data_IF_516063475826
#
_entry.id   IF_516063475826
#
_cell.length_a   1.000
_cell.length_b   1.000
_cell.length_c   1.000
_cell.angle_alpha   90.00
_cell.angle_beta   90.00
_cell.angle_gamma   90.00
#
_symmetry.space_group_name_H-M   'P 1'
#
loop_
_entity.id
_entity.type
_entity.pdbx_description
1 polymer ?
#
# COMPACT_ATOMS: atom_id res chain seq x y z
N UNK A 1 -2.46 -9.26 11.95
CA UNK A 1 -3.05 -9.22 10.55
C UNK A 1 -2.39 -9.76 9.79
N UNK A 2 -3.54 -11.06 9.60
CA UNK A 2 -2.97 -11.67 8.81
C UNK A 2 -2.78 -11.12 7.37
N UNK A 3 -3.29 -10.08 6.71
CA UNK A 3 -3.70 -9.55 5.65
C UNK A 3 -2.55 -8.74 5.16
N UNK A 4 -1.59 -8.06 6.37
CA UNK A 4 -0.15 -7.83 5.86
C UNK A 4 0.34 -8.65 5.08
N UNK A 5 0.58 -10.04 5.60
CA UNK A 5 1.57 -10.90 5.14
C UNK A 5 1.21 -11.82 3.86
N UNK A 6 -0.16 -11.46 3.34
CA UNK A 6 -0.76 -11.65 2.34
C UNK A 6 -0.57 -10.55 0.71
N UNK A 7 -0.90 -9.42 1.80
CA UNK A 7 -0.23 -8.31 0.69
C UNK A 7 1.25 -8.27 0.22
N UNK A 8 1.96 -8.66 1.35
CA UNK A 8 3.33 -9.13 1.69
C UNK A 8 3.90 -9.58 0.04
N UNK A 9 3.43 -10.82 0.06
CA UNK A 9 3.52 -11.96 -0.45
C UNK A 9 3.11 -12.05 -1.79
N UNK A 10 1.72 -11.38 -1.69
CA UNK A 10 1.21 -11.16 -3.33
C UNK A 10 1.64 -10.69 -4.20
N UNK A 11 2.11 -10.96 -5.96
CA UNK A 11 2.04 -10.70 -7.09
C UNK A 11 1.82 -9.09 -7.33
N UNK A 12 1.24 -8.45 -6.59
CA UNK A 12 0.78 -6.71 -6.72
C UNK A 12 2.28 -6.39 -6.44
N UNK A 13 3.12 -6.79 -5.16
CA UNK A 13 4.05 -6.55 -5.03
C UNK A 13 5.50 -6.15 -5.32
N UNK A 14 5.38 -7.89 -6.45
CA UNK A 14 6.32 -7.85 -7.42
C UNK A 14 6.50 -6.97 -8.46
N UNK A 15 5.46 -6.66 -8.71
CA UNK A 15 5.29 -5.57 -9.77
C UNK A 15 5.45 -4.39 -9.74
N UNK A 16 5.30 -3.81 -8.31
CA UNK A 16 6.06 -2.39 -7.68
C UNK A 16 7.15 -2.34 -7.07
N UNK A 17 7.58 -3.64 -6.79
CA UNK A 17 9.09 -3.75 -6.42
C UNK A 17 9.95 -3.09 -6.94
N UNK A 18 10.07 -2.66 -8.02
CA UNK A 18 10.69 -2.03 -8.78
C UNK A 18 10.49 -0.52 -8.69
N UNK A 19 9.40 0.51 -7.87
CA UNK A 19 9.48 1.28 -7.48
C UNK A 19 9.84 1.82 -6.00
N UNK A 20 10.29 0.57 -5.62
CA UNK A 20 11.38 0.78 -4.28
C UNK A 20 12.82 -0.53 -4.49
N UNK A 21 13.58 0.73 -4.84
CA UNK A 21 15.51 0.46 -4.84
C UNK A 21 15.71 0.60 -3.49
N UNK A 22 16.34 -0.86 -3.69
CA UNK A 22 16.99 -1.42 -2.60
C UNK A 22 15.91 -1.65 -1.21
N UNK A 23 14.95 -2.33 -1.00
CA UNK A 23 14.01 -2.79 -0.80
C UNK A 23 13.79 -4.24 -0.78
N UNK A 24 14.00 -4.82 -0.41
CA UNK A 24 13.71 -6.59 -0.74
C UNK A 24 12.39 -7.21 -0.47
N UNK A 25 12.05 -8.09 -1.55
CA UNK A 25 10.26 -8.38 -1.25
C UNK A 25 9.76 -8.77 0.44
N UNK A 26 10.80 -9.22 1.10
CA UNK A 26 10.36 -9.25 2.64
C UNK A 26 10.50 -7.74 3.20
N UNK A 27 11.21 -6.76 2.91
CA UNK A 27 11.07 -5.37 3.54
C UNK A 27 10.10 -4.47 2.48
N UNK A 28 9.33 -5.10 1.68
CA UNK A 28 8.06 -4.46 0.98
C UNK A 28 6.90 -4.81 1.75
N UNK A 29 6.96 -6.22 2.41
CA UNK A 29 6.07 -6.90 3.51
C UNK A 29 6.23 -6.31 4.63
N UNK A 30 7.45 -5.71 5.15
CA UNK A 30 7.51 -5.23 6.20
C UNK A 30 7.10 -3.95 6.48
N UNK A 31 7.24 -3.05 5.03
CA UNK A 31 6.79 -1.61 4.81
C UNK A 31 5.42 -1.37 5.00
N UNK A 32 5.10 -2.70 4.12
CA UNK A 32 3.36 -2.40 3.59
C UNK A 32 2.38 -2.38 4.85
N UNK A 33 2.99 -3.53 6.40
CA UNK A 33 2.82 -3.86 7.51
C UNK A 33 2.54 -2.25 7.99
N UNK A 34 3.90 -1.78 8.17
CA UNK A 34 4.23 -0.88 9.26
C UNK A 34 3.42 0.41 8.32
N UNK A 35 3.02 0.84 7.11
CA UNK A 35 1.94 1.62 6.75
C UNK A 35 0.47 1.65 6.79
N UNK A 36 0.45 0.12 7.05
CA UNK A 36 -0.88 -0.21 7.55
C UNK A 36 -1.12 -0.17 9.03
N UNK A 37 -0.35 -0.50 10.07
CA UNK A 37 -0.90 -0.40 11.18
C UNK A 37 -0.58 1.09 12.12
N UNK A 38 0.85 2.17 11.40
CA UNK A 38 0.67 3.23 11.19
C UNK A 38 0.62 4.18 10.11
N UNK A 39 -0.23 4.18 9.43
CA UNK A 39 -0.19 5.54 7.89
C UNK A 39 -0.67 6.70 8.49
N UNK A 40 -0.10 7.62 8.14
CA UNK A 40 -0.03 8.93 8.36
C UNK A 40 -1.51 9.62 7.55
N UNK A 41 -2.44 8.86 7.14
CA UNK A 41 -3.48 9.10 6.28
C UNK A 41 -3.99 8.06 6.07
N UNK A 42 -5.51 7.44 6.56
CA UNK A 42 -6.33 6.70 6.10
C UNK A 42 -7.22 6.93 5.28
N UNK A 43 -7.72 6.53 4.61
CA UNK A 43 -8.99 6.39 3.48
C UNK A 43 -9.52 5.15 3.49
N UNK A 44 -11.14 4.88 3.85
CA UNK A 44 -12.17 3.94 2.92
C UNK A 44 -12.28 4.08 1.78
N UNK A 45 -12.24 3.31 1.10
CA UNK A 45 -12.75 2.84 -0.25
C UNK A 45 -14.04 2.06 -0.42
N UNK A 46 -14.84 2.26 -1.45
CA UNK A 46 -15.90 1.50 -2.03
C UNK A 46 -15.32 -0.04 -1.85
N UNK A 47 -16.59 -0.87 -1.55
CA UNK A 47 -16.34 -2.28 -1.59
C UNK A 47 -15.29 -3.15 -0.74
N UNK A 48 -15.64 -2.44 0.45
CA UNK A 48 -14.64 -2.83 2.02
C UNK A 48 -13.28 -2.59 1.85
N UNK A 49 -12.82 -1.77 0.62
CA UNK A 49 -11.02 -1.57 0.78
C UNK A 49 -10.75 -0.32 1.13
N UNK A 50 -9.59 -0.52 1.69
CA UNK A 50 -8.95 0.68 2.79
C UNK A 50 -7.25 1.46 1.72
N UNK A 51 -7.57 2.49 1.94
CA UNK A 51 -6.24 3.12 1.47
C UNK A 51 -5.23 3.46 2.84
N UNK A 52 -4.10 3.45 2.38
CA UNK A 52 -2.92 3.63 3.93
C UNK A 52 -1.73 5.05 2.76
N UNK A 53 -1.98 5.71 3.21
CA UNK A 53 -0.64 6.71 3.16
C UNK A 53 0.46 6.71 4.18
N UNK A 54 1.88 6.17 3.89
CA UNK A 54 2.67 6.19 4.45
C UNK A 54 3.53 7.65 5.17
N UNK A 55 3.90 7.67 6.64
CA UNK A 55 4.80 8.76 6.68
C UNK A 55 5.62 9.24 5.52
N UNK A 56 6.17 8.90 5.15
CA UNK A 56 6.91 9.41 3.83
C UNK A 56 6.10 10.48 2.97
N UNK A 57 4.88 10.03 3.23
CA UNK A 57 3.79 10.83 1.96
C UNK A 57 4.47 10.39 0.27
N UNK A 58 4.97 9.15 -0.13
CA UNK A 58 4.71 8.77 -1.20
C UNK A 58 4.25 7.38 -1.05
N UNK A 59 4.41 6.51 -0.03
CA UNK A 59 4.19 5.73 -0.40
C UNK A 59 2.79 5.27 -0.05
N UNK A 60 1.72 4.45 -0.71
CA UNK A 60 0.72 3.72 -1.00
C UNK A 60 0.15 2.82 -0.65
N UNK A 61 -0.75 2.21 0.36
CA UNK A 61 -1.30 0.98 0.74
C UNK A 61 -2.33 0.60 0.40
N UNK A 62 -2.93 0.46 -0.59
CA UNK A 62 -4.80 -0.07 -1.17
C UNK A 62 -4.49 -1.88 -0.15
N UNK A 63 -5.67 -1.88 1.11
CA UNK A 63 -5.79 -2.99 1.18
C UNK A 63 -7.51 -3.62 0.37
N UNK A 64 -7.65 -4.50 0.00
CA UNK A 64 -8.52 -5.31 -1.10
C UNK A 64 -8.99 -6.35 -0.25
N UNK A 65 -9.54 -6.81 0.32
CA UNK A 65 -10.28 -8.25 1.62
C UNK A 65 -10.87 -8.90 0.29
N UNK A 66 -11.29 -8.50 -1.03
CA UNK A 66 -11.73 -9.24 -2.27
C UNK A 66 -10.48 -9.96 -3.01
N UNK A 67 -9.58 -9.14 -3.44
CA UNK A 67 -8.28 -9.90 -3.83
C UNK A 67 -7.54 -10.43 -3.51
N UNK A 68 -7.22 -12.11 -3.97
CA UNK A 68 -6.30 -13.44 -3.47
C UNK A 68 -4.40 -12.89 -2.69
N UNK A 69 -4.61 -11.63 -3.19
CA UNK A 69 -2.95 -10.92 -2.79
C UNK A 69 -3.34 -10.06 -1.80
N UNK A 70 -4.67 -9.70 -0.93
CA UNK A 70 -4.87 -9.02 -0.02
C UNK A 70 -4.80 -7.57 -0.46
N UNK A 71 -4.51 -6.77 -1.16
CA UNK A 71 -4.51 -5.56 -1.54
C UNK A 71 -3.05 -5.49 -2.49
N UNK A 72 -2.34 -3.96 -2.60
CA UNK A 72 -1.51 -3.54 -3.31
C UNK A 72 -0.66 -2.45 -2.64
N UNK A 73 0.53 -2.22 -2.57
CA UNK A 73 1.46 -1.48 -2.31
C UNK A 73 2.59 -0.48 -3.86
N UNK A 74 2.16 0.85 -3.59
CA UNK A 74 2.84 1.04 -4.45
C UNK A 74 3.49 2.33 -4.34
N UNK A 75 4.59 3.19 -5.24
CA UNK A 75 5.10 4.54 -4.58
C UNK A 75 5.24 5.94 -5.71
N UNK A 76 4.63 6.69 -4.87
CA UNK A 76 3.48 7.53 -6.09
C UNK A 76 4.89 9.23 -5.81
N UNK A 77 4.70 10.19 -6.49
CA UNK A 77 5.39 10.81 -6.44
C UNK A 77 4.61 12.15 -5.01
N UNK A 78 5.05 12.41 -4.18
CA UNK A 78 4.62 13.03 -3.32
C UNK A 78 3.79 14.56 -3.61
N UNK A 79 4.24 15.06 -4.73
CA UNK A 79 3.54 16.38 -5.47
C UNK A 79 2.50 15.55 -5.95
N UNK A 80 1.71 14.42 -5.99
CA UNK A 80 0.48 14.23 -6.86
C UNK A 80 0.11 13.33 -5.94
N UNK A 81 0.95 12.87 -4.68
CA UNK A 81 -0.12 12.39 -4.10
C UNK A 81 -1.65 12.85 -3.39
N UNK A 82 -1.68 13.79 -3.05
CA UNK A 82 -2.85 14.34 -2.66
C UNK A 82 -3.93 14.21 -3.57
N UNK A 83 -3.40 14.66 -5.01
CA UNK A 83 -4.58 14.86 -6.11
C UNK A 83 -5.08 13.67 -6.16
N UNK A 84 -3.79 12.47 -6.21
CA UNK A 84 -4.58 10.75 -6.16
C UNK A 84 -5.67 10.57 -5.22
N UNK A 85 -5.04 11.22 -4.01
CA UNK A 85 -5.90 10.82 -2.71
C UNK A 85 -7.25 11.13 -2.33
N UNK A 86 -7.44 12.05 -3.41
CA UNK A 86 -8.92 13.01 -3.23
C UNK A 86 -9.51 11.76 -4.51
N UNK A 87 -8.91 11.31 -5.25
CA UNK A 87 -9.76 9.93 -6.71
C UNK A 87 -9.88 9.25 -6.34
N UNK A 88 -9.44 8.87 -5.25
CA UNK A 88 -9.73 7.50 -4.42
C UNK A 88 -11.05 7.30 -4.19
N UNK A 89 -11.54 6.25 -4.66
CA UNK A 89 -13.09 6.13 -4.47
C UNK A 89 -13.79 4.76 -4.54
#
# INVERSE_FOLDING_TARGET
MEDAADIAAGHANNKHASEFPGVSSEGLGRLTQDVMENPSRMKELGGGRKAFLGKDGSTIVIHDPTHPDGGTIFRRDSSKVDDYWEELN
#
